data_IF_618774898789
#
_entry.id   IF_618774898789
#
_cell.length_a   1.000
_cell.length_b   1.000
_cell.length_c   1.000
_cell.angle_alpha   90.00
_cell.angle_beta   90.00
_cell.angle_gamma   90.00
#
_symmetry.space_group_name_H-M   'P 1'
#
loop_
_entity.id
_entity.type
_entity.pdbx_description
1 polymer ?
#
# COMPACT_ATOMS: atom_id res chain seq x y z
N UNK A 1 18.45 -14.32 66.21
CA UNK A 1 16.55 -14.01 65.91
C UNK A 1 16.44 -13.54 64.77
N UNK A 2 15.96 -14.41 63.55
CA UNK A 2 16.45 -14.22 61.84
C UNK A 2 14.45 -14.59 61.64
N UNK A 3 13.63 -13.20 61.48
CA UNK A 3 12.42 -13.11 60.19
C UNK A 3 11.27 -13.14 60.87
N UNK A 4 11.03 -11.70 60.71
CA UNK A 4 9.49 -11.45 61.07
C UNK A 4 9.15 -10.65 60.02
N UNK A 5 9.59 -10.41 58.55
CA UNK A 5 8.82 -9.82 57.48
C UNK A 5 8.35 -10.96 56.12
N UNK A 6 8.48 -11.95 56.31
CA UNK A 6 7.38 -12.78 55.63
C UNK A 6 6.11 -11.95 55.07
N UNK A 7 5.75 -11.27 54.42
CA UNK A 7 3.95 -10.87 53.70
C UNK A 7 4.19 -11.68 52.78
N UNK A 8 3.01 -12.82 53.30
CA UNK A 8 2.81 -14.23 52.45
C UNK A 8 1.43 -13.28 51.32
N UNK A 9 1.48 -11.77 50.88
CA UNK A 9 0.32 -11.57 50.16
C UNK A 9 1.51 -10.99 48.85
N UNK A 10 2.36 -11.59 48.27
CA UNK A 10 2.55 -10.86 47.48
C UNK A 10 1.09 -10.74 46.40
N UNK A 11 1.25 -9.45 45.49
CA UNK A 11 0.33 -9.54 45.04
C UNK A 11 0.41 -10.04 43.54
N UNK A 12 -0.28 -11.44 43.52
CA UNK A 12 0.13 -12.55 42.81
C UNK A 12 0.14 -11.95 40.98
N UNK A 13 -1.04 -10.93 40.81
CA UNK A 13 -0.99 -9.78 39.20
C UNK A 13 0.72 -9.12 39.30
N UNK A 14 1.45 -8.88 40.30
CA UNK A 14 2.66 -8.06 40.31
C UNK A 14 3.47 -9.53 39.53
N UNK A 15 3.65 -10.28 40.14
CA UNK A 15 4.37 -11.55 38.97
C UNK A 15 4.16 -12.34 37.81
N UNK A 16 2.48 -12.12 37.43
CA UNK A 16 1.86 -12.52 36.52
C UNK A 16 1.59 -11.76 35.06
N UNK A 17 2.49 -10.22 35.24
CA UNK A 17 2.46 -9.15 34.25
C UNK A 17 2.82 -9.50 32.35
N UNK A 18 3.72 -10.34 32.93
CA UNK A 18 4.49 -11.02 31.65
C UNK A 18 3.82 -12.29 31.23
N UNK A 19 3.26 -13.09 32.50
CA UNK A 19 2.84 -14.10 32.04
C UNK A 19 1.29 -14.26 30.92
N UNK A 20 1.70 -14.41 30.22
CA UNK A 20 0.32 -14.75 29.11
C UNK A 20 -0.60 -15.70 30.04
N UNK A 21 -1.68 -15.14 30.98
CA UNK A 21 -2.54 -16.29 31.12
C UNK A 21 -3.59 -16.36 29.89
N UNK A 22 -3.61 -17.36 29.71
CA UNK A 22 -4.31 -18.49 28.49
C UNK A 22 -6.29 -18.49 29.00
N UNK A 23 -6.49 -18.39 30.15
CA UNK A 23 -7.30 -18.24 30.82
C UNK A 23 -8.70 -17.41 29.84
N UNK A 24 -9.42 -17.31 29.02
CA UNK A 24 -10.40 -15.88 28.39
C UNK A 24 -11.27 -15.25 29.65
N UNK A 25 -10.70 -14.96 30.45
CA UNK A 25 -11.67 -13.95 31.33
C UNK A 25 -12.20 -12.46 30.44
N UNK A 26 -12.83 -11.86 30.62
CA UNK A 26 -13.39 -10.74 30.11
C UNK A 26 -12.59 -9.26 30.05
N UNK A 27 -11.64 -9.25 31.26
CA UNK A 27 -10.44 -8.57 31.04
C UNK A 27 -9.39 -8.53 30.33
N UNK A 28 -8.45 -10.22 29.99
CA UNK A 28 -7.82 -10.44 29.31
C UNK A 28 -8.12 -10.40 28.47
N UNK A 29 -8.94 -10.87 27.62
CA UNK A 29 -9.84 -10.90 26.42
C UNK A 29 -9.65 -9.22 25.80
N UNK A 30 -10.18 -8.60 26.41
CA UNK A 30 -10.25 -7.24 26.09
C UNK A 30 -8.72 -6.44 25.76
N UNK A 31 -7.83 -6.79 26.52
CA UNK A 31 -6.47 -6.94 26.75
C UNK A 31 -5.79 -7.36 25.64
N UNK A 32 -6.30 -8.75 25.05
CA UNK A 32 -5.66 -9.21 23.95
C UNK A 32 -6.31 -8.42 22.95
N UNK A 33 -7.50 -8.08 22.45
CA UNK A 33 -8.20 -7.09 21.25
C UNK A 33 -7.04 -5.87 21.17
N UNK A 34 -7.12 -5.46 22.18
CA UNK A 34 -6.30 -3.90 21.92
C UNK A 34 -5.09 -4.09 21.37
N UNK A 35 -4.19 -4.96 21.93
CA UNK A 35 -2.93 -5.23 21.44
C UNK A 35 -3.30 -5.74 20.10
N UNK A 36 -3.75 -6.88 19.52
CA UNK A 36 -3.84 -7.21 18.63
C UNK A 36 -4.37 -5.81 17.46
N UNK A 37 -5.27 -4.89 17.29
CA UNK A 37 -5.63 -4.00 16.90
C UNK A 37 -4.68 -2.73 16.94
N UNK A 38 -3.86 -2.79 18.40
CA UNK A 38 -2.36 -1.93 17.80
C UNK A 38 -1.59 -2.45 17.23
N UNK A 39 -1.49 -3.71 17.17
CA UNK A 39 -0.45 -4.01 16.15
C UNK A 39 -1.14 -4.54 14.71
N UNK A 40 -1.97 -5.02 14.10
CA UNK A 40 -2.56 -4.44 13.24
C UNK A 40 -2.01 -2.68 12.76
N UNK A 41 -2.98 -1.69 13.04
CA UNK A 41 -2.40 -0.56 13.15
C UNK A 41 -1.06 -0.35 12.59
N UNK A 42 -0.05 -0.74 13.36
CA UNK A 42 1.66 -0.91 12.71
C UNK A 42 1.72 -1.59 12.22
N UNK A 43 1.12 -2.94 11.62
CA UNK A 43 1.58 -3.51 10.13
C UNK A 43 1.20 -2.85 9.12
N UNK A 44 -0.33 -2.07 9.35
CA UNK A 44 -0.87 -1.18 8.16
C UNK A 44 0.25 -0.34 7.68
N UNK A 45 0.41 0.16 8.96
CA UNK A 45 1.25 1.85 8.62
C UNK A 45 3.19 1.75 7.89
N UNK A 46 3.30 0.35 8.70
CA UNK A 46 4.96 -0.51 8.44
C UNK A 46 4.95 -1.03 6.49
N UNK A 47 3.86 -0.93 6.56
CA UNK A 47 3.34 -1.97 5.06
C UNK A 47 3.07 -0.16 4.35
N UNK A 48 1.84 0.49 4.35
CA UNK A 48 2.27 1.62 3.18
C UNK A 48 3.64 2.20 3.40
N UNK A 49 4.68 2.54 4.15
CA UNK A 49 5.78 3.28 4.41
C UNK A 49 6.44 2.55 2.92
N UNK A 50 6.80 0.75 3.55
CA UNK A 50 7.41 -0.20 2.89
C UNK A 50 7.42 0.36 1.31
N UNK A 51 6.02 0.18 0.67
CA UNK A 51 5.32 0.33 -0.32
C UNK A 51 5.38 1.63 -0.86
N UNK A 52 5.34 3.03 -0.45
CA UNK A 52 5.78 4.30 -0.55
C UNK A 52 7.44 4.29 -0.93
N UNK A 53 8.53 3.77 -0.25
CA UNK A 53 9.73 3.58 -0.18
C UNK A 53 10.40 3.04 -1.58
N UNK A 54 9.42 1.63 -1.79
CA UNK A 54 9.62 0.94 -3.11
C UNK A 54 9.28 1.77 -4.27
N UNK A 55 7.96 2.28 -4.32
CA UNK A 55 7.65 3.17 -5.37
C UNK A 55 8.63 4.02 -5.55
N UNK A 56 9.18 4.82 -4.50
CA UNK A 56 9.91 6.57 -4.72
C UNK A 56 11.22 5.58 -5.12
N UNK A 57 11.85 4.25 -5.14
CA UNK A 57 13.04 3.95 -5.61
C UNK A 57 13.29 3.33 -6.67
N UNK A 58 11.66 3.02 -6.91
CA UNK A 58 11.55 2.40 -8.38
C UNK A 58 11.20 3.15 -9.77
N UNK A 59 10.26 3.68 -9.03
CA UNK A 59 9.82 4.92 -9.99
C UNK A 59 10.68 6.12 -10.28
N UNK A 60 11.15 6.32 -11.64
CA UNK A 60 11.48 7.39 -12.25
C UNK A 60 10.55 8.40 -13.12
N UNK A 61 10.15 9.87 -12.81
CA UNK A 61 8.88 10.61 -13.14
C UNK A 61 10.17 10.42 -14.81
N UNK A 62 9.41 10.16 -15.62
CA UNK A 62 9.00 10.46 -17.16
C UNK A 62 9.20 11.80 -17.35
N UNK A 63 10.16 12.54 -18.24
CA UNK A 63 10.13 13.77 -18.59
C UNK A 63 9.54 13.91 -20.15
N UNK A 64 7.93 13.97 -19.90
CA UNK A 64 7.33 14.18 -20.85
C UNK A 64 7.06 15.64 -20.99
N UNK A 65 7.30 16.10 -22.51
CA UNK A 65 6.28 17.48 -22.48
C UNK A 65 5.42 17.99 -23.12
N UNK A 66 4.70 18.55 -23.23
CA UNK A 66 3.05 18.68 -24.43
C UNK A 66 4.14 18.40 -25.40
N UNK A 67 3.01 18.11 -26.53
CA UNK A 67 3.14 17.57 -27.66
C UNK A 67 3.61 16.18 -27.86
N UNK A 68 4.49 15.88 -27.03
CA UNK A 68 4.62 14.09 -27.13
C UNK A 68 3.66 13.29 -27.75
N UNK A 69 4.29 12.43 -28.34
CA UNK A 69 3.45 11.15 -28.40
C UNK A 69 3.67 10.63 -27.42
N UNK A 70 2.47 9.65 -27.28
CA UNK A 70 2.54 8.80 -26.00
C UNK A 70 1.84 7.84 -26.13
N UNK A 71 2.17 5.99 -26.15
CA UNK A 71 1.06 5.16 -26.52
C UNK A 71 0.41 4.87 -24.99
N UNK A 72 -0.78 4.42 -24.65
CA UNK A 72 -1.25 4.04 -23.68
C UNK A 72 -1.56 2.51 -23.26
N UNK A 73 -0.77 2.16 -22.59
CA UNK A 73 -0.81 0.97 -21.71
C UNK A 73 -2.26 0.34 -21.97
N UNK A 74 -2.54 -1.06 -22.81
CA UNK A 74 -3.92 -1.56 -22.86
C UNK A 74 -4.08 -2.92 -21.61
N UNK A 75 -3.05 -3.22 -21.12
CA UNK A 75 -2.52 -4.21 -19.71
C UNK A 75 -3.80 -4.32 -19.16
N UNK A 76 -4.46 -2.95 -18.34
CA UNK A 76 -5.35 -3.11 -17.21
C UNK A 76 -6.49 -3.23 -17.83
N UNK A 77 -6.86 -3.15 -19.46
CA UNK A 77 -7.86 -3.61 -20.21
C UNK A 77 -8.32 -4.66 -20.64
N UNK A 78 -7.68 -5.53 -19.92
CA UNK A 78 -7.67 -7.33 -20.20
C UNK A 78 -8.70 -8.31 -19.96
N UNK A 79 -10.30 -7.29 -19.34
CA UNK A 79 -11.41 -7.81 -18.71
C UNK A 79 -11.97 -8.63 -19.87
N UNK A 80 -11.57 -8.53 -21.72
CA UNK A 80 -12.57 -9.02 -22.50
C UNK A 80 -11.69 -10.54 -22.42
N UNK A 81 -12.81 -11.35 -22.48
CA UNK A 81 -13.08 -12.54 -22.84
C UNK A 81 -12.00 -13.42 -23.89
N UNK A 82 -10.71 -12.97 -24.12
CA UNK A 82 -9.55 -13.70 -25.06
C UNK A 82 -8.54 -13.98 -25.20
N UNK A 83 -7.72 -14.55 -26.50
CA UNK A 83 -6.29 -15.05 -26.44
C UNK A 83 -5.31 -13.97 -25.77
N UNK A 84 -4.73 -13.97 -24.81
CA UNK A 84 -3.68 -12.88 -24.07
C UNK A 84 -2.61 -12.61 -24.47
N UNK A 85 -2.11 -13.83 -25.75
CA UNK A 85 -1.22 -14.10 -26.43
C UNK A 85 -1.09 -12.70 -27.72
N UNK A 86 -2.04 -12.39 -28.08
CA UNK A 86 -2.12 -11.79 -30.02
C UNK A 86 -2.47 -10.07 -29.39
N UNK A 87 -2.16 -9.52 -28.17
CA UNK A 87 -2.75 -8.19 -28.12
C UNK A 87 -0.86 -6.95 -28.03
N UNK A 88 -1.36 -6.34 -28.58
CA UNK A 88 -0.25 -5.20 -28.38
C UNK A 88 -0.47 -4.64 -27.17
N UNK A 89 0.66 -4.85 -25.76
CA UNK A 89 0.70 -4.01 -24.83
C UNK A 89 0.37 -2.87 -24.17
N UNK A 90 0.72 -2.07 -25.49
CA UNK A 90 0.24 -0.31 -25.93
C UNK A 90 -0.35 0.10 -27.40
N UNK A 91 -1.40 0.66 -26.90
CA UNK A 91 -2.26 1.52 -28.06
C UNK A 91 -2.18 2.62 -28.21
N UNK A 92 -2.51 2.67 -29.77
CA UNK A 92 -2.44 4.01 -30.24
C UNK A 92 -0.87 5.29 -29.58
N UNK A 93 -0.75 5.82 -30.90
CA UNK A 93 -0.05 7.25 -30.54
C UNK A 93 -0.95 8.10 -30.01
N UNK A 94 -1.07 9.29 -28.95
CA UNK A 94 -1.68 10.51 -28.47
C UNK A 94 -1.03 11.28 -28.06
N UNK A 95 -0.87 12.89 -28.40
CA UNK A 95 -0.56 13.42 -28.19
C UNK A 95 -0.63 14.01 -26.79
N UNK A 96 0.36 14.74 -26.11
CA UNK A 96 0.00 15.02 -25.19
C UNK A 96 -0.31 16.64 -24.90
N UNK A 97 -1.63 16.67 -24.77
CA UNK A 97 -2.40 18.12 -24.50
C UNK A 97 -2.25 18.87 -22.88
N UNK A 98 -1.97 18.09 -21.99
CA UNK A 98 -1.84 19.39 -20.45
C UNK A 98 -0.90 17.84 -19.70
N UNK A 99 -0.02 18.52 -18.75
CA UNK A 99 0.43 17.86 -17.46
C UNK A 99 -0.07 18.23 -16.08
N UNK A 100 -1.13 17.24 -15.99
CA UNK A 100 -1.79 17.57 -14.60
C UNK A 100 -0.78 17.01 -13.53
N UNK A 101 0.20 17.98 -12.48
CA UNK A 101 1.25 17.33 -11.75
C UNK A 101 2.14 16.36 -12.43
N UNK A 102 2.79 15.75 -11.05
CA UNK A 102 3.95 15.18 -11.78
C UNK A 102 3.33 13.48 -11.99
N UNK A 103 2.40 12.85 -12.10
CA UNK A 103 1.69 12.14 -12.67
C UNK A 103 0.88 11.57 -13.55
N UNK A 104 -0.03 13.09 -13.73
CA UNK A 104 -1.17 12.61 -14.45
C UNK A 104 -1.21 13.05 -15.93
N UNK A 105 -1.14 12.75 -16.88
CA UNK A 105 -1.35 13.24 -18.23
C UNK A 105 -2.69 13.51 -18.93
N UNK A 106 -2.93 14.76 -19.13
CA UNK A 106 -4.40 14.35 -20.40
C UNK A 106 -3.95 14.43 -21.81
N UNK A 107 -4.47 13.25 -22.20
CA UNK A 107 -4.29 13.21 -23.80
C UNK A 107 -5.50 13.82 -24.56
N UNK A 108 -4.59 13.65 -26.10
CA UNK A 108 -5.58 13.94 -26.91
C UNK A 108 -6.13 12.99 -27.60
N UNK A 109 -7.52 12.62 -27.58
CA UNK A 109 -8.15 11.28 -28.25
C UNK A 109 -9.24 12.11 -29.55
N UNK A 110 -8.74 11.29 -30.63
CA UNK A 110 -9.88 11.61 -32.23
C UNK A 110 -11.21 11.27 -31.60
N UNK A 111 -11.74 11.83 -30.54
CA UNK A 111 -13.27 11.39 -29.84
C UNK A 111 -13.64 12.28 -29.13
N UNK A 112 -13.81 13.96 -29.10
CA UNK A 112 -14.20 14.95 -28.20
C UNK A 112 -13.98 14.92 -26.60
N UNK A 113 -13.48 13.46 -25.93
CA UNK A 113 -13.17 14.11 -24.71
C UNK A 113 -11.59 13.72 -24.79
N UNK A 114 -11.03 14.30 -23.86
CA UNK A 114 -9.76 14.24 -23.13
C UNK A 114 -9.72 13.80 -22.06
N UNK A 115 -9.36 12.53 -21.24
CA UNK A 115 -9.68 11.58 -20.00
C UNK A 115 -7.89 12.00 -19.83
N UNK A 116 -7.69 11.93 -18.40
CA UNK A 116 -6.73 11.92 -17.85
C UNK A 116 -5.94 10.81 -17.12
N UNK A 117 -4.88 10.19 -17.55
CA UNK A 117 -4.45 9.17 -17.63
C UNK A 117 -3.19 9.35 -16.37
N UNK A 118 -3.64 8.25 -15.43
CA UNK A 118 -1.81 7.98 -14.57
C UNK A 118 -0.93 7.19 -15.19
N UNK A 119 0.15 7.33 -15.25
CA UNK A 119 1.05 6.79 -15.68
C UNK A 119 2.32 6.41 -15.28
N UNK A 120 3.13 5.62 -15.46
CA UNK A 120 3.86 4.80 -14.77
C UNK A 120 5.08 4.66 -15.76
N UNK A 121 6.70 4.88 -15.67
CA UNK A 121 7.74 5.29 -17.12
C UNK A 121 8.14 3.23 -16.62
N UNK A 122 7.35 2.61 -17.59
CA UNK A 122 8.85 1.51 -18.13
C UNK A 122 9.81 1.22 -18.26
N UNK A 123 10.79 0.66 -17.50
CA UNK A 123 12.51 1.14 -17.93
C UNK A 123 12.63 0.15 -19.30
N UNK A 124 11.78 -1.04 -19.58
CA UNK A 124 11.86 -1.78 -20.67
C UNK A 124 12.19 -1.55 -22.41
N UNK A 125 11.76 -0.01 -22.64
CA UNK A 125 12.08 0.28 -23.90
C UNK A 125 13.14 1.42 -24.58
#
# INVERSE_FOLDING_TARGET
MLEKDWNQRLPYDTLKKDLVDIHPTSRIFKSMIYKARHHENRCIKDYFKHAKERWDKSHKPPAFRIEDLVRVSALNFNNIKGPKKLKDSFEGSFLIKELHGPNVVQLELTGKQTPNFPYKSDKNL
#
